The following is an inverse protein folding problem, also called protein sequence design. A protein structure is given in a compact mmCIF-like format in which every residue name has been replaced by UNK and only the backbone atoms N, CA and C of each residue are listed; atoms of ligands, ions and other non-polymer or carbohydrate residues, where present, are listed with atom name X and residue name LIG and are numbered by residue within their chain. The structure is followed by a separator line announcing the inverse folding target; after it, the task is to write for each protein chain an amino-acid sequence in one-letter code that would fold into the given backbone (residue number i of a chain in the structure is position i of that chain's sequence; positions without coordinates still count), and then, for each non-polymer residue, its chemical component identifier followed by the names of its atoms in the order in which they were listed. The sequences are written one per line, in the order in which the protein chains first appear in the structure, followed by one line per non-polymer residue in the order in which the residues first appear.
data_IF_197908109608
#
_entry.id   IF_197908109608
#
_cell.length_a   1.000
_cell.length_b   1.000
_cell.length_c   1.000
_cell.angle_alpha   90.00
_cell.angle_beta   90.00
_cell.angle_gamma   90.00
#
_symmetry.space_group_name_H-M   'P 1'
#
loop_
_entity.id
_entity.type
_entity.pdbx_description
1 polymer ?
#
# COMPACT_ATOMS: atom_id res chain seq x y z
N UNK A 1 12.10 -2.98 -24.26
CA UNK A 1 11.07 -2.61 -24.68
C UNK A 1 10.27 -0.46 -24.34
N UNK A 2 9.36 -0.10 -25.30
CA UNK A 2 9.13 1.18 -24.89
C UNK A 2 8.41 0.94 -23.32
N UNK A 3 9.35 1.80 -22.40
CA UNK A 3 8.14 1.60 -20.71
C UNK A 3 7.71 2.45 -20.78
N UNK A 4 6.05 3.00 -21.24
CA UNK A 4 5.83 3.91 -21.17
C UNK A 4 4.88 4.26 -19.89
N UNK A 5 4.87 3.56 -19.23
CA UNK A 5 4.06 3.58 -17.65
C UNK A 5 5.14 4.05 -16.44
N UNK A 6 6.38 3.53 -16.64
CA UNK A 6 7.68 3.58 -15.82
C UNK A 6 8.56 5.12 -14.94
N UNK A 7 8.24 5.58 -14.01
CA UNK A 7 8.87 6.56 -13.53
C UNK A 7 10.35 6.69 -13.81
N UNK A 8 10.99 7.61 -13.75
CA UNK A 8 12.32 7.73 -13.63
C UNK A 8 13.13 7.15 -12.44
N UNK A 9 14.92 6.39 -12.42
CA UNK A 9 14.93 5.74 -11.28
C UNK A 9 15.17 6.61 -10.35
N UNK A 10 15.47 8.06 -10.52
CA UNK A 10 15.42 8.92 -9.38
C UNK A 10 14.22 9.05 -8.38
N UNK A 11 12.92 8.78 -8.71
CA UNK A 11 11.81 8.52 -7.55
C UNK A 11 12.24 7.08 -6.96
N UNK A 12 12.58 6.00 -7.57
CA UNK A 12 13.07 5.31 -6.98
C UNK A 12 13.50 4.99 -5.10
N UNK A 13 14.41 6.43 -4.99
CA UNK A 13 15.20 6.77 -3.70
C UNK A 13 14.03 7.36 -2.41
N UNK A 14 13.26 8.23 -3.27
CA UNK A 14 12.30 8.96 -2.57
C UNK A 14 10.82 7.32 -2.33
N UNK A 15 10.25 6.70 -3.41
CA UNK A 15 9.46 5.69 -2.80
C UNK A 15 10.02 4.61 -1.67
N UNK A 16 11.06 4.14 -1.56
CA UNK A 16 11.40 3.62 -0.61
C UNK A 16 11.61 4.09 0.90
N UNK A 17 12.23 5.54 0.86
CA UNK A 17 11.94 6.72 1.73
C UNK A 17 10.44 6.63 2.64
N UNK A 18 9.62 6.99 1.49
CA UNK A 18 8.08 7.51 2.16
C UNK A 18 7.43 5.97 2.24
N UNK A 19 7.82 4.84 1.83
CA UNK A 19 7.51 3.18 2.13
C UNK A 19 7.58 2.58 3.18
N UNK A 20 8.93 2.94 3.25
CA UNK A 20 9.73 2.62 4.67
C UNK A 20 8.64 3.33 5.84
N UNK A 21 8.98 4.89 5.95
CA UNK A 21 8.51 5.58 6.72
C UNK A 21 6.72 5.43 7.74
N UNK A 22 5.99 5.15 6.30
CA UNK A 22 4.99 4.52 6.12
C UNK A 22 4.81 2.97 7.13
N UNK A 23 5.46 2.24 6.67
CA UNK A 23 5.33 1.03 7.65
C UNK A 23 5.66 1.34 8.83
N UNK A 24 6.89 2.04 9.23
CA UNK A 24 7.01 2.07 10.12
C UNK A 24 6.10 3.14 11.58
N UNK A 25 5.55 4.22 11.01
CA UNK A 25 4.66 5.15 11.63
C UNK A 25 3.22 3.79 11.96
N UNK A 26 2.93 3.29 11.01
CA UNK A 26 1.82 2.00 11.01
C UNK A 26 2.28 0.95 11.85
N UNK A 27 3.26 1.08 12.11
CA UNK A 27 3.27 -0.48 13.64
C UNK A 27 3.75 0.07 14.68
N UNK A 28 4.21 1.56 14.65
CA UNK A 28 4.14 2.50 16.12
C UNK A 28 2.78 2.63 16.83
N UNK A 29 1.98 3.26 15.35
CA UNK A 29 0.87 3.45 15.69
C UNK A 29 0.01 2.23 16.13
N UNK A 30 0.11 0.71 15.18
CA UNK A 30 -0.75 -0.35 15.77
C UNK A 30 0.11 -0.69 17.06
N UNK A 31 1.04 -0.57 17.41
CA UNK A 31 1.80 -1.10 19.21
C UNK A 31 1.24 0.09 20.28
N UNK A 32 0.93 1.22 20.07
CA UNK A 32 0.55 2.46 20.76
C UNK A 32 -1.21 2.26 20.86
N UNK A 33 -1.57 1.81 21.76
CA UNK A 33 -3.13 1.90 22.28
C UNK A 33 -3.57 3.90 22.34
N UNK A 34 -3.31 4.58 21.18
CA UNK A 34 -3.15 5.55 21.56
C UNK A 34 -4.11 6.67 20.69
N UNK A 35 -4.98 6.66 21.40
CA UNK A 35 -6.34 7.01 21.11
C UNK A 35 -5.88 8.43 21.37
N UNK A 36 -5.36 9.16 20.20
CA UNK A 36 -4.66 11.22 20.27
C UNK A 36 -5.12 11.97 19.86
N UNK A 37 -5.95 12.64 19.39
CA UNK A 37 -6.17 13.95 18.74
C UNK A 37 -5.01 14.57 18.53
N UNK A 38 -4.05 14.73 18.51
CA UNK A 38 -2.80 15.60 17.74
C UNK A 38 -3.08 15.95 16.87
N UNK A 39 -3.67 15.35 15.59
CA UNK A 39 -3.50 16.11 14.37
C UNK A 39 -5.29 16.09 13.57
N UNK A 40 -5.84 16.82 14.59
CA UNK A 40 -7.33 16.87 14.68
C UNK A 40 -7.54 18.06 13.40
N UNK A 41 -8.16 17.97 11.92
CA UNK A 41 -7.82 19.00 10.95
C UNK A 41 -9.32 18.81 10.11
N UNK A 42 -9.84 19.86 9.96
CA UNK A 42 -11.27 19.98 9.01
C UNK A 42 -10.84 19.49 7.83
N UNK A 43 -11.74 18.24 7.62
CA UNK A 43 -11.42 17.12 6.35
C UNK A 43 -12.91 17.38 6.37
N UNK A 44 -12.67 17.45 4.64
CA UNK A 44 -14.03 17.06 3.61
C UNK A 44 -14.23 15.76 3.72
N UNK A 45 -15.17 15.41 4.31
CA UNK A 45 -15.96 13.40 4.50
C UNK A 45 -16.90 13.89 2.89
N UNK A 46 -16.62 13.23 2.36
CA UNK A 46 -17.85 12.69 1.09
C UNK A 46 -19.05 12.15 1.40
N UNK A 47 -18.35 10.88 2.52
CA UNK A 47 -19.68 9.98 3.03
C UNK A 47 -19.62 10.24 4.67
N UNK A 48 -20.37 11.11 4.91
CA UNK A 48 -20.93 10.79 6.50
C UNK A 48 -21.85 10.56 6.95
N UNK A 49 -21.49 9.52 7.93
CA UNK A 49 -22.92 8.75 8.63
C UNK A 49 -22.72 9.39 10.12
N UNK A 50 -23.75 10.46 10.86
CA UNK A 50 -23.68 10.59 11.73
C UNK A 50 -25.15 9.53 12.46
N UNK A 51 -24.65 8.49 13.06
CA UNK A 51 -25.83 7.19 13.37
C UNK A 51 -27.20 8.17 13.35
N UNK A 52 -27.64 8.72 13.33
CA UNK A 52 -28.85 9.40 13.04
C UNK A 52 -29.44 9.93 11.43
N UNK A 53 -28.41 10.52 11.19
CA UNK A 53 -28.56 11.03 9.31
C UNK A 53 -27.09 10.80 8.32
N UNK A 54 -27.47 10.58 7.17
CA UNK A 54 -26.44 9.97 6.27
C UNK A 54 -26.24 11.23 5.36
N UNK A 55 -24.90 12.41 5.45
CA UNK A 55 -25.06 13.48 4.63
C UNK A 55 -23.98 13.06 3.99
N UNK A 56 -24.12 14.28 3.34
CA UNK A 56 -22.82 14.10 1.77
C UNK A 56 -21.93 15.30 2.14
N UNK A 57 -20.82 15.12 1.55
CA UNK A 57 -19.47 16.69 1.43
C UNK A 57 -19.91 17.15 2.35
N UNK A 58 -19.48 16.72 3.68
CA UNK A 58 -19.41 17.75 4.87
C UNK A 58 -18.28 18.10 5.18
N UNK A 59 -17.51 19.13 5.84
CA UNK A 59 -16.87 19.86 6.30
C UNK A 59 -16.86 19.14 8.46
N UNK A 60 -15.77 17.87 8.30
CA UNK A 60 -15.39 17.59 9.58
C UNK A 60 -14.71 17.20 10.26
N UNK A 61 -14.18 17.71 11.85
CA UNK A 61 -12.85 17.97 12.23
C UNK A 61 -12.83 15.95 12.68
N UNK A 62 -11.37 15.63 12.32
CA UNK A 62 -11.37 14.40 11.94
C UNK A 62 -9.46 14.05 12.57
N UNK A 63 -9.20 13.12 12.85
CA UNK A 63 -7.71 13.02 12.87
C UNK A 63 -7.17 11.80 11.79
N UNK A 64 -6.47 12.46 11.09
CA UNK A 64 -6.05 12.06 9.90
C UNK A 64 -4.73 11.33 9.59
N UNK A 65 -4.41 10.90 10.69
CA UNK A 65 -2.69 10.21 11.15
C UNK A 65 -2.91 8.95 10.41
N UNK A 66 -4.35 8.22 10.26
CA UNK A 66 -4.26 7.13 9.49
C UNK A 66 -3.98 7.35 7.95
N UNK A 67 -4.99 8.14 7.47
CA UNK A 67 -4.93 8.40 5.96
C UNK A 67 -3.67 8.88 5.57
N UNK A 68 -2.47 10.09 6.50
CA UNK A 68 -1.35 10.17 6.13
C UNK A 68 -0.73 8.91 6.36
N UNK A 69 -0.48 8.05 7.24
CA UNK A 69 0.22 6.97 7.21
C UNK A 69 -0.35 5.93 5.64
N UNK A 70 -1.44 5.67 5.45
CA UNK A 70 -2.07 5.10 4.42
C UNK A 70 -1.75 5.76 2.67
N UNK A 71 -1.46 6.59 2.52
CA UNK A 71 -1.08 8.06 1.69
C UNK A 71 0.23 7.46 1.32
N UNK A 72 1.13 7.81 2.81
CA UNK A 72 2.71 7.00 2.49
C UNK A 72 3.16 5.94 1.74
N UNK A 73 2.21 4.95 2.23
CA UNK A 73 2.83 3.37 1.94
C UNK A 73 1.95 3.02 0.89
N UNK A 74 0.93 3.70 0.00
CA UNK A 74 0.60 3.68 -1.10
C UNK A 74 1.35 4.49 -2.10
N UNK A 75 1.28 5.58 -1.81
CA UNK A 75 2.33 6.47 -2.88
C UNK A 75 3.92 6.12 -3.15
N UNK A 76 4.70 5.62 -1.64
CA UNK A 76 5.71 4.86 -1.30
C UNK A 76 5.59 3.89 -2.09
N UNK A 77 4.57 2.86 -2.12
CA UNK A 77 4.79 1.71 -2.50
C UNK A 77 4.69 1.60 -4.18
N UNK A 78 3.94 2.05 -4.48
CA UNK A 78 3.61 3.03 -6.24
C UNK A 78 4.90 3.53 -7.11
N UNK A 79 5.38 4.24 -6.09
CA UNK A 79 6.92 4.74 -6.75
C UNK A 79 7.79 3.62 -6.61
N UNK A 80 8.10 2.87 -5.49
CA UNK A 80 8.61 1.80 -5.65
C UNK A 80 8.59 0.58 -6.45
N UNK A 81 7.06 0.24 -7.06
CA UNK A 81 6.82 -0.78 -7.75
C UNK A 81 6.66 -0.40 -9.25
N UNK A 82 7.08 1.41 -9.34
CA UNK A 82 6.34 1.76 -10.96
C UNK A 82 7.57 2.14 -11.53
N UNK A 83 9.02 2.52 -10.71
CA UNK A 83 10.01 3.15 -11.19
C UNK A 83 10.72 1.95 -11.99
N UNK A 84 11.20 2.57 -12.86
CA UNK A 84 12.56 2.04 -13.65
C UNK A 84 13.63 1.73 -12.76
N UNK A 85 14.14 0.78 -13.11
CA UNK A 85 15.72 0.27 -12.41
C UNK A 85 16.65 1.09 -13.22
N UNK A 86 17.63 0.32 -12.75
CA UNK A 86 19.23 1.55 -13.18
C UNK A 86 19.29 0.54 -14.93
N UNK A 87 18.82 -0.64 -14.92
CA UNK A 87 18.79 -1.11 -16.30
C UNK A 87 17.46 -1.87 -15.99
N UNK A 88 16.83 -1.38 -17.35
CA UNK A 88 15.57 -1.95 -17.44
C UNK A 88 15.40 -2.91 -18.64
N UNK A 89 15.58 -4.17 -18.20
CA UNK A 89 16.08 -4.83 -19.80
C UNK A 89 14.70 -6.05 -19.68
N UNK A 90 14.20 -6.74 -20.54
CA UNK A 90 12.99 -7.91 -20.71
C UNK A 90 12.39 -8.19 -19.74
N UNK A 91 13.79 -9.34 -19.00
CA UNK A 91 13.68 -10.02 -17.88
C UNK A 91 13.04 -9.63 -16.66
N UNK A 92 13.96 -8.12 -16.45
CA UNK A 92 13.05 -7.11 -15.07
C UNK A 92 11.53 -6.80 -15.65
N UNK A 93 11.53 -6.72 -16.75
CA UNK A 93 9.84 -6.19 -17.03
C UNK A 93 9.07 -7.28 -17.02
N UNK A 94 9.88 -8.68 -17.54
CA UNK A 94 8.41 -9.41 -17.28
C UNK A 94 8.43 -10.22 -15.64
N UNK A 95 9.87 -9.89 -14.84
CA UNK A 95 9.49 -10.22 -13.41
C UNK A 95 8.88 -9.08 -12.64
N UNK A 96 9.16 -7.59 -13.34
CA UNK A 96 7.59 -7.31 -12.51
C UNK A 96 6.32 -7.41 -12.70
N UNK A 97 5.90 -7.73 -14.18
CA UNK A 97 4.92 -8.03 -14.12
C UNK A 97 4.42 -9.50 -13.79
N UNK A 98 5.02 -10.33 -13.56
CA UNK A 98 4.60 -11.53 -12.84
C UNK A 98 4.27 -11.43 -11.59
N UNK A 99 5.11 -10.53 -11.12
CA UNK A 99 4.77 -10.29 -9.05
C UNK A 99 3.39 -9.29 -9.65
N UNK A 100 3.02 -8.37 -9.93
CA UNK A 100 2.26 -7.65 -10.32
C UNK A 100 0.86 -9.05 -10.40
N UNK A 101 1.21 -10.19 -10.90
CA UNK A 101 -0.13 -10.69 -11.73
C UNK A 101 -0.09 -12.21 -9.92
N UNK A 102 0.84 -12.28 -9.43
CA UNK A 102 1.03 -13.19 -8.38
C UNK A 102 0.76 -12.47 -6.86
N UNK A 103 0.89 -11.25 -7.25
CA UNK A 103 0.02 -10.09 -6.13
C UNK A 103 -1.69 -9.66 -6.01
N UNK A 104 -1.79 -9.85 -7.30
CA UNK A 104 -3.29 -10.20 -7.52
C UNK A 104 -3.97 -10.87 -6.97
N UNK A 105 -3.35 -12.33 -7.49
CA UNK A 105 -3.85 -13.90 -7.34
C UNK A 105 -3.82 -13.83 -5.73
N UNK A 106 -3.03 -13.55 -4.61
CA UNK A 106 -2.57 -13.24 -3.34
C UNK A 106 -3.67 -12.86 -3.18
N UNK A 107 -4.06 -11.75 -3.29
CA UNK A 107 -4.87 -10.53 -3.17
C UNK A 107 -6.31 -11.03 -2.48
N UNK A 108 -7.03 -11.32 -4.02
CA UNK A 108 -8.06 -12.41 -4.23
C UNK A 108 -7.87 -13.60 -3.30
N UNK A 109 -7.47 -14.19 -3.49
CA UNK A 109 -7.13 -15.46 -2.26
C UNK A 109 -7.79 -15.16 -1.02
N UNK A 110 -6.93 -14.10 -0.26
CA UNK A 110 -7.27 -13.61 0.86
C UNK A 110 -8.49 -13.17 0.86
N UNK A 111 -8.63 -12.11 0.37
CA UNK A 111 -10.19 -11.64 0.25
C UNK A 111 -11.35 -13.02 0.19
N UNK A 112 -11.09 -14.12 -0.73
CA UNK A 112 -11.85 -14.94 -0.02
C UNK A 112 -11.92 -15.64 0.64
N UNK A 113 -11.19 -15.79 1.12
CA UNK A 113 -11.16 -16.65 2.18
C UNK A 113 -11.56 -15.72 3.77
N UNK A 114 -11.19 -14.56 3.83
CA UNK A 114 -11.67 -13.43 4.46
C UNK A 114 -13.10 -13.25 4.49
N UNK A 115 -13.84 -13.41 2.97
CA UNK A 115 -15.66 -13.37 2.65
C UNK A 115 -16.28 -14.56 3.80
N UNK A 116 -15.46 -15.75 3.34
CA UNK A 116 -15.68 -17.36 4.13
C UNK A 116 -15.59 -17.46 5.12
N UNK A 117 -14.60 -17.29 5.98
CA UNK A 117 -14.72 -17.24 7.19
C UNK A 117 -14.67 -15.99 8.41
N UNK A 118 -14.56 -15.04 8.21
CA UNK A 118 -14.53 -14.02 9.18
C UNK A 118 -15.58 -12.88 9.02
N UNK A 119 -16.50 -12.78 10.25
CA UNK A 119 -17.68 -11.96 10.11
C UNK A 119 -17.59 -11.00 10.77
N UNK A 120 -18.43 -9.98 11.10
CA UNK A 120 -18.92 -9.18 12.33
C UNK A 120 -17.82 -7.62 11.88
N UNK A 121 -17.20 -7.84 13.21
CA UNK A 121 -16.14 -6.12 13.07
C UNK A 121 -14.27 -6.66 12.54
N UNK A 122 -13.83 -8.12 12.97
CA UNK A 122 -13.04 -8.43 12.53
C UNK A 122 -12.80 -8.62 11.60
N UNK A 123 -13.72 -8.59 10.32
CA UNK A 123 -14.04 -8.52 8.82
C UNK A 123 -13.53 -7.37 8.33
N UNK A 124 -14.13 -6.35 8.63
CA UNK A 124 -13.87 -4.68 8.97
C UNK A 124 -12.02 -4.65 8.94
N UNK A 125 -11.91 -4.97 9.56
CA UNK A 125 -10.29 -4.96 10.43
C UNK A 125 -9.59 -5.64 8.96
N UNK A 126 -9.61 -6.85 9.15
CA UNK A 126 -9.11 -7.76 7.88
C UNK A 126 -9.41 -6.85 6.45
N UNK A 127 -9.75 -6.41 6.26
CA UNK A 127 -10.13 -5.63 5.40
C UNK A 127 -9.33 -4.27 5.18
N UNK A 128 -9.00 -3.91 6.31
CA UNK A 128 -7.98 -2.85 6.22
C UNK A 128 -6.83 -2.88 5.89
N UNK A 129 -6.25 -4.26 6.75
CA UNK A 129 -4.91 -4.14 6.08
C UNK A 129 -4.79 -5.11 4.85
N UNK A 130 -6.03 -5.61 3.99
CA UNK A 130 -5.97 -6.48 3.22
C UNK A 130 -5.85 -5.31 1.27
N UNK A 131 -6.15 -4.08 1.81
CA UNK A 131 -5.97 -2.93 0.76
C UNK A 131 -4.76 -2.94 0.53
N UNK A 132 -3.52 -2.94 1.37
CA UNK A 132 -2.06 -2.65 1.14
C UNK A 132 -1.61 -4.02 0.80
N UNK A 133 -1.91 -5.34 1.06
CA UNK A 133 -1.20 -6.74 0.50
C UNK A 133 -1.06 -6.47 -0.64
N UNK A 134 -1.65 -6.36 -2.02
CA UNK A 134 -1.19 -6.71 -3.03
C UNK A 134 -0.26 -5.65 -3.55
N UNK A 135 -0.11 -4.41 -2.95
CA UNK A 135 0.93 -3.54 -3.10
C UNK A 135 2.62 -3.93 -2.49
N UNK A 136 2.67 -4.72 -1.13
CA UNK A 136 3.49 -5.09 -0.56
C UNK A 136 3.80 -6.35 -0.66
N UNK A 137 3.38 -7.04 -1.05
CA UNK A 137 3.48 -8.29 -1.75
C UNK A 137 4.04 -8.68 -2.85
N UNK A 138 3.59 -7.59 -3.68
CA UNK A 138 4.28 -7.34 -5.25
C UNK A 138 5.53 -6.51 -5.06
N UNK A 139 6.06 -5.84 -4.29
CA UNK A 139 7.68 -5.18 -4.01
C UNK A 139 8.30 -6.16 -3.43
N UNK A 140 7.89 -6.47 -2.30
CA UNK A 140 8.78 -8.10 -1.69
C UNK A 140 8.83 -8.77 -2.75
N UNK A 141 7.96 -9.44 -3.74
CA UNK A 141 8.73 -10.71 -4.40
C UNK A 141 8.99 -10.41 -5.55
N UNK A 142 8.91 -8.86 -6.07
CA UNK A 142 9.86 -8.01 -7.70
C UNK A 142 11.10 -7.82 -6.77
N UNK A 143 11.44 -7.43 -5.44
CA UNK A 143 12.31 -7.20 -4.93
C UNK A 143 13.65 -8.74 -4.50
N UNK A 144 13.13 -9.51 -4.33
CA UNK A 144 13.07 -10.73 -3.64
C UNK A 144 14.27 -11.39 -4.84
N UNK A 145 12.78 -12.03 -5.97
CA UNK A 145 13.53 -12.55 -6.96
C UNK A 145 14.29 -11.56 -7.88
N UNK A 146 14.20 -10.62 -7.80
CA UNK A 146 15.54 -9.85 -8.90
C UNK A 146 16.93 -9.68 -8.23
N UNK A 147 17.23 -10.16 -6.53
CA UNK A 147 18.30 -9.81 -5.85
C UNK A 147 19.33 -11.33 -5.78
N UNK A 148 17.95 -13.03 -5.91
CA UNK A 148 18.36 -13.64 -6.17
C UNK A 148 18.84 -14.42 -7.84
N UNK A 149 18.17 -13.75 -8.42
CA UNK A 149 18.15 -13.99 -9.73
C UNK A 149 20.34 -13.48 -10.32
N UNK A 150 20.51 -12.29 -9.74
CA UNK A 150 21.32 -11.67 -9.63
C UNK A 150 22.70 -12.57 -9.07
N UNK A 151 22.49 -13.51 -8.13
CA UNK A 151 23.04 -14.27 -7.21
C UNK A 151 23.67 -15.35 -7.99
N UNK A 152 22.78 -15.77 -8.92
CA UNK A 152 22.81 -16.66 -9.81
C UNK A 152 23.88 -16.45 -11.22
N UNK A 153 24.20 -15.50 -11.59
CA UNK A 153 24.86 -14.69 -12.77
C UNK A 153 26.43 -14.32 -12.20
N UNK A 154 26.64 -14.09 -10.82
CA UNK A 154 27.74 -14.40 -10.11
C UNK A 154 28.40 -15.91 -9.68
#
# INVERSE_FOLDING_TARGET
MKTNYLLPHKYKKLGWTLLSLGIISFIILGSTQYEGGFFEIKVLSIFNYDYTNKTFFKIIKDDIRNEVISILIIVGGLLVGFTKEKIEDEFIYKLRNDSLVWAFILNYTILLITILFIYGGDFFEVMMYNIFTPLIFFIIRFNFLKYKSRSHEE
#
